data_IF_236348095299
#
_entry.id   IF_236348095299
#
_cell.length_a   1.000
_cell.length_b   1.000
_cell.length_c   1.000
_cell.angle_alpha   90.00
_cell.angle_beta   90.00
_cell.angle_gamma   90.00
#
_symmetry.space_group_name_H-M   'P 1'
#
loop_
_entity.id
_entity.type
_entity.pdbx_description
1 polymer ?
#
# COMPACT_ATOMS: atom_id res chain seq x y z
N UNK A 1 23.18 64.96 -44.05
CA UNK A 1 22.46 63.72 -42.99
C UNK A 1 22.01 62.83 -44.09
N UNK A 2 21.88 62.03 -43.94
CA UNK A 2 21.95 60.50 -45.03
C UNK A 2 20.16 60.37 -44.84
N UNK A 3 19.96 59.72 -46.31
CA UNK A 3 18.47 59.58 -46.70
C UNK A 3 18.43 58.15 -45.63
N UNK A 4 17.41 58.06 -45.14
CA UNK A 4 17.03 56.27 -44.66
C UNK A 4 16.68 55.28 -46.09
N UNK A 5 16.79 55.99 -46.66
CA UNK A 5 16.10 54.42 -47.84
C UNK A 5 17.38 53.45 -48.05
N UNK A 6 18.86 54.07 -48.23
CA UNK A 6 19.83 52.55 -47.82
C UNK A 6 19.95 51.88 -46.66
N UNK A 7 19.67 52.57 -45.45
CA UNK A 7 19.41 51.56 -44.43
C UNK A 7 18.67 50.90 -44.32
N UNK A 8 17.53 51.09 -44.64
CA UNK A 8 16.63 50.32 -44.83
C UNK A 8 16.70 49.03 -45.83
N UNK A 9 16.90 49.13 -47.29
CA UNK A 9 17.39 48.21 -47.86
C UNK A 9 19.01 47.55 -47.35
N UNK A 10 19.16 47.97 -46.42
CA UNK A 10 20.59 47.06 -45.90
C UNK A 10 19.77 45.60 -44.62
N UNK A 11 19.08 46.66 -43.78
CA UNK A 11 17.87 45.91 -42.94
C UNK A 11 17.28 44.84 -43.27
N UNK A 12 16.43 45.21 -44.81
CA UNK A 12 15.27 44.09 -45.31
C UNK A 12 16.17 43.06 -45.95
N UNK A 13 17.92 43.05 -46.13
CA UNK A 13 18.39 42.38 -46.68
C UNK A 13 19.21 41.57 -45.64
N UNK A 14 19.40 42.30 -44.50
CA UNK A 14 19.76 41.34 -43.37
C UNK A 14 18.72 40.42 -42.69
N UNK A 15 17.73 40.88 -42.72
CA UNK A 15 16.32 40.20 -42.15
C UNK A 15 16.30 39.10 -43.38
N UNK A 16 16.23 39.52 -44.32
CA UNK A 16 15.98 38.15 -45.76
C UNK A 16 16.99 37.03 -45.26
N UNK A 17 18.13 37.09 -44.78
CA UNK A 17 19.35 35.94 -44.62
C UNK A 17 19.51 35.62 -43.17
N UNK A 18 18.39 36.12 -42.21
CA UNK A 18 18.69 35.58 -40.57
C UNK A 18 18.03 33.92 -40.92
N UNK A 19 18.48 32.92 -40.21
CA UNK A 19 18.32 32.06 -40.42
C UNK A 19 18.01 31.68 -38.63
N UNK A 20 17.96 32.25 -37.82
CA UNK A 20 17.52 32.11 -36.60
C UNK A 20 16.71 33.12 -35.89
N UNK A 21 15.86 32.98 -34.69
CA UNK A 21 15.24 33.87 -34.24
C UNK A 21 16.37 34.55 -33.72
N UNK A 22 17.52 34.52 -32.78
CA UNK A 22 18.26 35.04 -32.39
C UNK A 22 19.07 36.44 -33.28
N UNK A 23 19.40 35.68 -34.89
CA UNK A 23 19.78 36.67 -35.37
C UNK A 23 18.94 37.71 -35.69
N UNK A 24 17.41 37.52 -35.85
CA UNK A 24 16.82 38.43 -36.05
C UNK A 24 16.29 39.59 -34.66
N UNK A 25 16.61 39.17 -33.47
CA UNK A 25 16.74 39.63 -32.64
C UNK A 25 17.95 41.02 -32.37
N UNK A 26 19.15 40.54 -32.86
CA UNK A 26 20.26 41.12 -33.04
C UNK A 26 19.89 42.24 -34.54
N UNK A 27 19.65 42.05 -35.06
CA UNK A 27 19.23 42.86 -36.25
C UNK A 27 17.98 43.93 -35.81
N UNK A 28 17.15 43.25 -35.27
CA UNK A 28 16.00 44.22 -34.76
C UNK A 28 16.71 45.56 -33.53
N UNK A 29 17.77 44.93 -32.59
CA UNK A 29 18.73 45.67 -31.63
C UNK A 29 19.53 46.40 -32.77
N UNK A 30 19.88 46.14 -33.69
CA UNK A 30 20.84 47.35 -34.82
C UNK A 30 20.26 48.18 -35.42
N UNK A 31 19.44 48.11 -35.80
CA UNK A 31 18.41 49.00 -36.78
C UNK A 31 17.27 49.66 -36.15
N UNK A 32 16.58 49.03 -35.53
CA UNK A 32 15.45 49.69 -34.44
C UNK A 32 15.93 50.12 -33.23
N UNK A 33 16.73 49.64 -32.64
CA UNK A 33 16.97 49.83 -30.76
C UNK A 33 16.85 51.16 -30.19
N UNK A 34 16.43 51.40 -29.10
CA UNK A 34 15.64 52.43 -29.12
C UNK A 34 16.98 53.36 -28.58
N UNK A 35 18.27 53.10 -28.05
CA UNK A 35 19.45 53.85 -27.71
C UNK A 35 20.44 53.85 -28.56
N UNK A 36 20.48 52.95 -29.31
CA UNK A 36 21.77 52.64 -30.38
C UNK A 36 21.81 52.40 -31.64
N UNK A 37 19.93 52.20 -32.15
CA UNK A 37 19.47 51.38 -33.40
C UNK A 37 20.05 52.78 -34.51
N UNK A 38 20.56 52.22 -35.41
CA UNK A 38 21.08 52.72 -36.71
C UNK A 38 20.29 53.82 -37.52
N UNK A 39 18.95 53.94 -37.35
CA UNK A 39 17.57 54.42 -37.36
C UNK A 39 17.57 55.46 -36.60
N UNK A 40 17.24 55.06 -35.39
CA UNK A 40 17.12 56.06 -33.82
C UNK A 40 18.26 56.99 -34.00
N UNK A 41 19.70 56.60 -34.40
CA UNK A 41 20.70 57.46 -34.34
C UNK A 41 20.49 58.56 -35.40
N UNK A 42 19.71 58.31 -36.64
CA UNK A 42 19.72 58.97 -37.65
C UNK A 42 18.50 60.01 -37.51
N UNK A 43 17.20 59.55 -36.95
CA UNK A 43 16.19 60.53 -36.63
C UNK A 43 17.13 61.36 -35.45
N UNK A 44 17.85 60.86 -34.34
CA UNK A 44 18.34 62.06 -32.83
C UNK A 44 18.63 63.61 -34.33
N UNK A 45 19.62 62.99 -35.56
CA UNK A 45 19.80 64.51 -36.01
C UNK A 45 19.01 65.78 -36.39
N UNK A 46 17.73 64.75 -36.88
CA UNK A 46 17.10 65.94 -37.60
C UNK A 46 16.63 67.17 -37.02
N UNK A 47 16.06 66.64 -35.62
CA UNK A 47 16.05 68.54 -34.95
C UNK A 47 16.67 69.96 -35.30
N UNK A 48 17.75 69.87 -36.08
CA UNK A 48 18.19 70.99 -36.33
C UNK A 48 18.12 71.19 -37.84
N UNK A 49 17.64 70.38 -38.54
CA UNK A 49 17.12 70.81 -40.30
C UNK A 49 15.48 71.61 -40.30
N UNK A 50 15.25 72.52 -41.17
CA UNK A 50 14.17 73.33 -41.85
C UNK A 50 13.13 72.45 -42.03
N UNK A 51 12.12 73.18 -41.53
CA UNK A 51 10.60 72.21 -41.09
C UNK A 51 10.44 71.71 -41.86
N UNK A 52 10.12 71.99 -43.47
CA UNK A 52 9.85 70.86 -44.65
C UNK A 52 11.19 69.60 -44.37
N UNK A 53 12.58 69.78 -44.38
CA UNK A 53 13.20 68.72 -44.81
C UNK A 53 13.03 68.00 -43.59
N UNK A 54 12.96 68.36 -42.44
CA UNK A 54 12.65 67.45 -41.28
C UNK A 54 11.13 66.50 -41.48
N UNK A 55 10.06 67.24 -42.06
CA UNK A 55 9.03 66.81 -42.18
C UNK A 55 9.12 65.30 -42.92
N UNK A 56 9.64 65.35 -44.36
CA UNK A 56 9.93 64.82 -45.45
C UNK A 56 11.04 63.79 -44.72
N UNK A 57 11.98 64.02 -43.79
CA UNK A 57 12.75 62.81 -43.45
C UNK A 57 12.48 61.86 -42.49
N UNK A 58 11.39 62.47 -41.44
CA UNK A 58 10.82 61.73 -40.70
C UNK A 58 10.00 61.11 -41.19
N UNK A 59 9.18 61.19 -42.47
CA UNK A 59 8.04 60.02 -43.01
C UNK A 59 8.61 59.20 -43.78
N UNK A 60 9.83 59.70 -44.47
CA UNK A 60 11.18 58.51 -44.49
C UNK A 60 11.54 57.32 -43.74
N UNK A 61 11.92 57.96 -42.24
CA UNK A 61 12.27 57.07 -41.41
C UNK A 61 11.20 55.75 -40.97
N UNK A 62 9.86 56.54 -40.82
CA UNK A 62 8.56 56.35 -40.51
C UNK A 62 8.19 54.85 -41.11
N UNK A 63 8.48 55.28 -42.28
CA UNK A 63 7.96 53.89 -43.61
C UNK A 63 8.82 52.94 -43.69
N UNK A 64 10.36 53.32 -43.52
CA UNK A 64 11.50 52.58 -43.30
C UNK A 64 11.30 51.91 -41.85
N UNK A 65 10.92 52.54 -40.82
CA UNK A 65 10.80 51.39 -39.41
C UNK A 65 9.67 50.63 -39.90
N UNK A 66 8.19 50.98 -40.18
CA UNK A 66 7.16 49.98 -40.48
C UNK A 66 7.35 48.67 -41.55
N UNK A 67 8.30 49.24 -41.96
CA UNK A 67 9.00 48.25 -43.58
C UNK A 67 9.44 46.80 -42.76
N UNK A 68 10.81 47.32 -42.10
CA UNK A 68 11.86 46.31 -40.88
C UNK A 68 10.81 46.17 -40.19
N UNK A 69 9.37 46.82 -39.17
CA UNK A 69 9.43 45.73 -38.56
C UNK A 69 8.00 44.97 -39.10
N UNK A 70 7.84 45.07 -40.14
CA UNK A 70 6.68 44.12 -41.06
C UNK A 70 7.71 42.75 -41.66
N UNK A 71 8.64 42.96 -41.77
CA UNK A 71 9.99 42.23 -42.17
C UNK A 71 10.31 41.60 -41.08
N UNK A 72 10.78 41.51 -40.22
CA UNK A 72 10.85 41.18 -38.94
C UNK A 72 9.63 39.65 -38.84
N UNK A 73 8.67 40.53 -38.34
CA UNK A 73 7.52 39.68 -38.05
C UNK A 73 6.95 39.03 -39.39
N UNK A 74 7.28 38.92 -40.48
CA UNK A 74 6.92 38.07 -41.43
C UNK A 74 7.81 37.12 -41.07
N UNK A 75 9.26 37.46 -41.19
CA UNK A 75 10.90 36.15 -41.20
C UNK A 75 10.68 35.41 -39.96
N UNK A 76 10.37 36.21 -39.03
CA UNK A 76 9.77 35.61 -37.36
C UNK A 76 9.35 34.52 -37.62
N UNK A 77 7.59 34.47 -38.37
CA UNK A 77 7.11 33.71 -38.53
C UNK A 77 7.45 32.36 -39.87
N UNK A 78 8.04 32.29 -40.58
CA UNK A 78 8.34 31.70 -41.33
C UNK A 78 9.80 30.99 -40.31
N UNK A 79 10.63 31.25 -39.73
CA UNK A 79 11.33 30.37 -39.16
C UNK A 79 10.54 29.92 -37.99
N UNK A 80 9.49 30.42 -37.42
CA UNK A 80 8.83 29.49 -36.07
C UNK A 80 8.06 28.33 -36.74
N UNK A 81 7.42 28.65 -38.24
CA UNK A 81 6.98 27.44 -38.81
C UNK A 81 7.28 26.52 -39.40
N UNK A 82 9.00 26.79 -39.79
CA UNK A 82 9.44 25.99 -40.13
C UNK A 82 9.78 24.84 -38.99
N UNK A 83 10.35 25.64 -37.76
CA UNK A 83 10.68 25.00 -36.43
C UNK A 83 9.61 24.42 -36.23
N UNK A 84 8.34 24.49 -36.07
CA UNK A 84 7.14 23.74 -35.73
C UNK A 84 7.12 22.47 -36.92
N UNK A 85 7.75 22.82 -38.01
CA UNK A 85 7.34 21.60 -38.88
C UNK A 85 8.45 20.74 -39.15
N UNK A 86 9.50 20.99 -38.30
CA UNK A 86 10.86 20.04 -37.92
C UNK A 86 10.37 19.02 -36.92
N UNK A 87 10.04 19.92 -35.65
CA UNK A 87 9.46 19.38 -34.65
C UNK A 87 8.22 18.49 -35.26
N UNK A 88 7.35 18.68 -36.12
CA UNK A 88 6.22 17.45 -35.86
C UNK A 88 6.86 16.30 -36.57
N UNK A 89 7.54 16.35 -37.63
CA UNK A 89 8.55 15.70 -38.53
C UNK A 89 9.58 14.73 -37.57
N UNK A 90 10.36 15.07 -36.71
CA UNK A 90 11.18 14.71 -35.99
C UNK A 90 11.27 14.18 -34.40
N UNK A 91 10.11 14.63 -33.83
CA UNK A 91 9.45 14.72 -32.88
C UNK A 91 8.42 13.49 -32.82
N UNK A 92 7.80 13.45 -34.04
CA UNK A 92 6.45 12.83 -33.97
C UNK A 92 6.27 11.98 -32.93
N UNK A 93 5.27 11.89 -32.20
CA UNK A 93 4.66 10.70 -31.38
C UNK A 93 3.88 9.95 -32.12
N UNK A 94 3.93 8.51 -32.32
CA UNK A 94 2.51 7.62 -32.77
C UNK A 94 1.50 7.30 -31.67
N UNK A 95 0.72 7.88 -31.74
CA UNK A 95 -0.44 8.17 -30.27
C UNK A 95 -1.01 7.05 -30.65
N UNK A 96 -1.08 5.82 -31.50
CA UNK A 96 -1.61 4.70 -32.24
C UNK A 96 -1.09 3.73 -31.09
N UNK A 97 0.23 3.57 -30.81
CA UNK A 97 0.93 3.18 -30.07
C UNK A 97 0.69 2.85 -28.83
N UNK A 98 0.10 0.94 -28.71
CA UNK A 98 -0.20 1.41 -26.98
C UNK A 98 0.70 1.48 -25.95
N UNK A 99 0.19 2.45 -25.26
CA UNK A 99 1.15 3.05 -23.73
C UNK A 99 1.37 1.65 -22.67
N UNK A 100 2.41 1.93 -22.26
CA UNK A 100 3.05 0.58 -21.24
C UNK A 100 1.43 0.08 -20.22
N UNK A 101 1.54 -0.89 -20.42
CA UNK A 101 0.18 -1.60 -19.61
C UNK A 101 0.12 -1.25 -18.42
N UNK A 102 -0.87 -0.95 -17.82
CA UNK A 102 -1.24 -0.58 -16.25
C UNK A 102 -1.14 -1.62 -15.98
N UNK A 103 -0.09 -2.11 -15.11
CA UNK A 103 0.08 -3.66 -13.97
C UNK A 103 -1.26 -3.38 -13.48
N UNK A 104 -1.76 -4.42 -13.11
CA UNK A 104 -2.89 -5.14 -12.10
C UNK A 104 -2.53 -5.34 -10.64
N UNK A 105 -3.00 -4.37 -9.89
CA UNK A 105 -2.87 -4.80 -8.64
C UNK A 105 -2.90 -5.68 -8.22
N UNK A 106 -2.42 -6.61 -7.09
CA UNK A 106 -2.72 -7.51 -6.18
C UNK A 106 -3.40 -7.82 -5.34
N UNK A 107 -3.79 -9.08 -4.77
CA UNK A 107 -4.26 -8.64 -3.35
C UNK A 107 -3.48 -9.50 -2.50
N UNK A 108 -2.74 -8.48 -0.92
CA UNK A 108 -1.63 -8.59 -0.28
C UNK A 108 -1.63 -10.56 0.00
N UNK A 109 -1.12 -11.07 -0.19
CA UNK A 109 -0.89 -12.93 0.05
C UNK A 109 -1.41 -13.00 1.14
N UNK A 110 -0.87 -12.13 2.53
CA UNK A 110 -2.02 -12.25 4.22
C UNK A 110 -3.27 -12.05 3.71
N UNK A 111 -3.95 -10.87 2.93
CA UNK A 111 -5.17 -11.05 2.89
C UNK A 111 -5.78 -12.04 2.06
N UNK A 112 -4.90 -12.81 0.90
CA UNK A 112 -5.51 -13.49 0.44
C UNK A 112 -5.88 -15.11 1.27
N UNK A 113 -4.83 -15.00 2.34
CA UNK A 113 -4.95 -16.48 2.64
C UNK A 113 -6.16 -16.19 4.27
N UNK A 114 -6.34 -15.01 4.53
CA UNK A 114 -7.20 -14.45 5.71
C UNK A 114 -8.61 -14.76 4.92
N UNK A 115 -8.46 -14.24 3.78
CA UNK A 115 -10.13 -14.52 3.13
C UNK A 115 -10.50 -15.64 2.82
N UNK A 116 -9.58 -16.77 2.58
CA UNK A 116 -9.59 -18.31 2.26
C UNK A 116 -9.90 -18.85 3.60
N UNK A 117 -9.41 -18.68 4.61
CA UNK A 117 -9.42 -19.08 6.26
C UNK A 117 -11.48 -18.29 6.26
N UNK A 118 -11.34 -17.01 6.62
CA UNK A 118 -12.84 -16.41 6.36
C UNK A 118 -14.03 -17.76 6.11
N UNK A 119 -13.96 -17.60 4.43
CA UNK A 119 -14.34 -18.04 3.00
C UNK A 119 -15.25 -19.68 4.18
N UNK A 120 -13.56 -20.47 4.29
CA UNK A 120 -14.12 -22.19 4.48
C UNK A 120 -14.94 -22.30 5.77
N UNK A 121 -14.49 -20.72 7.01
CA UNK A 121 -15.44 -20.67 8.15
C UNK A 121 -16.95 -20.51 8.05
N UNK A 122 -17.29 -19.36 7.52
CA UNK A 122 -18.35 -19.39 7.05
C UNK A 122 -19.24 -20.23 6.36
N UNK A 123 -18.52 -21.34 5.58
CA UNK A 123 -19.23 -22.62 5.27
C UNK A 123 -19.91 -23.35 6.60
N UNK A 124 -19.13 -23.67 7.54
CA UNK A 124 -19.16 -23.87 8.47
C UNK A 124 -20.51 -22.75 9.70
N UNK A 125 -20.77 -22.02 8.96
CA UNK A 125 -21.82 -21.47 10.14
C UNK A 125 -21.14 -20.01 10.90
N UNK A 126 -19.55 -20.10 10.72
CA UNK A 126 -18.94 -19.15 11.52
C UNK A 126 -19.28 -17.60 11.19
N UNK A 127 -19.43 -16.52 12.20
CA UNK A 127 -19.43 -15.43 11.83
C UNK A 127 -18.02 -14.80 11.99
N UNK A 128 -18.05 -13.44 11.33
CA UNK A 128 -16.96 -12.61 11.39
C UNK A 128 -16.93 -11.69 12.35
N UNK A 129 -16.34 -11.59 13.33
CA UNK A 129 -16.38 -10.84 14.22
C UNK A 129 -15.05 -9.59 14.61
N UNK A 130 -15.04 -8.66 14.70
CA UNK A 130 -14.09 -7.43 15.16
C UNK A 130 -14.21 -6.52 16.07
N UNK A 131 -13.13 -6.36 16.72
CA UNK A 131 -12.71 -5.46 17.91
C UNK A 131 -11.88 -4.57 17.95
N UNK A 132 -11.90 -4.18 18.91
CA UNK A 132 -10.55 -2.57 19.02
C UNK A 132 -9.04 -3.59 18.90
N UNK A 133 -8.76 -2.76 18.73
CA UNK A 133 -6.87 -3.08 18.79
C UNK A 133 -6.16 -2.79 20.25
N UNK A 134 -6.65 -1.21 20.50
CA UNK A 134 -6.47 -0.86 22.01
C UNK A 134 -7.31 -1.46 23.13
N UNK A 135 -6.94 -2.21 23.70
CA UNK A 135 -7.98 -2.99 24.71
C UNK A 135 -7.53 -2.77 26.44
N UNK A 136 -8.31 -3.02 26.94
CA UNK A 136 -8.34 -2.56 28.60
C UNK A 136 -7.45 -4.12 28.96
N UNK A 137 -6.97 -4.31 30.06
CA UNK A 137 -6.42 -5.53 30.84
C UNK A 137 -7.80 -6.32 31.20
N UNK A 138 -9.07 -5.96 31.46
CA UNK A 138 -10.01 -6.80 31.61
C UNK A 138 -9.90 -7.99 30.51
N UNK A 139 -10.15 -7.24 29.32
CA UNK A 139 -10.70 -7.84 28.10
C UNK A 139 -9.00 -8.97 27.78
N UNK A 140 -7.99 -8.26 27.47
CA UNK A 140 -7.14 -8.68 27.61
C UNK A 140 -6.44 -9.87 27.97
N UNK A 141 -6.35 -10.04 29.83
CA UNK A 141 -6.44 -10.93 30.75
C UNK A 141 -7.44 -11.59 31.51
N UNK A 142 -7.87 -10.55 32.38
CA UNK A 142 -8.91 -11.19 33.41
C UNK A 142 -10.26 -12.04 33.38
N UNK A 143 -10.90 -11.32 31.77
CA UNK A 143 -11.61 -11.71 31.02
C UNK A 143 -11.94 -13.51 31.20
N UNK A 144 -10.06 -13.44 30.18
CA UNK A 144 -9.83 -14.70 29.87
C UNK A 144 -9.25 -15.48 30.77
N UNK A 145 -9.58 -15.06 32.50
CA UNK A 145 -8.82 -16.08 33.41
C UNK A 145 -7.27 -16.43 33.61
N UNK A 146 -6.75 -14.95 33.16
CA UNK A 146 -5.38 -14.62 33.35
C UNK A 146 -5.41 -12.95 34.39
N UNK A 147 -5.91 -13.49 35.44
CA UNK A 147 -5.97 -12.75 37.03
C UNK A 147 -4.71 -11.76 37.22
N UNK A 148 -4.47 -10.86 37.83
CA UNK A 148 -3.29 -9.98 38.71
C UNK A 148 -2.76 -11.11 38.76
N UNK A 149 -1.03 -10.91 38.66
CA UNK A 149 -0.12 -11.86 39.03
C UNK A 149 0.15 -13.27 38.58
N UNK A 150 -0.83 -13.59 37.50
CA UNK A 150 -0.77 -15.12 37.03
C UNK A 150 0.65 -14.73 35.91
N UNK A 151 1.56 -16.33 36.53
CA UNK A 151 2.68 -16.14 35.26
C UNK A 151 2.71 -16.14 34.13
N UNK A 152 1.94 -16.74 33.34
CA UNK A 152 1.45 -16.92 32.21
C UNK A 152 1.29 -15.13 31.56
N UNK A 153 0.87 -14.21 32.44
CA UNK A 153 0.75 -12.64 32.01
C UNK A 153 2.10 -12.24 31.68
N UNK A 154 3.02 -12.63 32.65
CA UNK A 154 4.65 -11.78 32.15
C UNK A 154 4.79 -12.55 30.78
N UNK A 155 4.75 -13.77 30.30
CA UNK A 155 4.85 -13.83 29.29
C UNK A 155 4.85 -13.97 27.71
N UNK A 156 3.50 -13.13 28.04
CA UNK A 156 3.18 -12.33 27.21
C UNK A 156 3.33 -10.59 26.88
N UNK A 157 4.43 -10.15 27.01
CA UNK A 157 5.12 -8.95 26.29
C UNK A 157 4.32 -8.26 25.99
N UNK A 158 3.46 -7.30 26.57
CA UNK A 158 2.36 -6.36 26.13
C UNK A 158 2.80 -5.25 25.77
N UNK A 159 2.64 -4.54 25.01
CA UNK A 159 2.60 -2.82 24.92
C UNK A 159 1.91 -1.49 25.48
N UNK A 160 2.03 -1.58 26.40
CA UNK A 160 1.37 -0.77 27.87
C UNK A 160 0.98 0.54 26.96
N UNK A 161 -0.35 1.28 27.19
CA UNK A 161 0.02 2.84 27.02
C UNK A 161 -0.32 3.71 28.44
N UNK A 162 -1.19 2.93 29.49
CA UNK A 162 -1.52 3.01 30.56
C UNK A 162 -1.47 1.82 31.32
N UNK A 163 -1.81 1.95 32.78
CA UNK A 163 -1.70 0.54 33.52
C UNK A 163 -2.65 -0.30 33.08
N UNK A 164 -3.66 0.05 32.85
CA UNK A 164 -5.10 -0.16 31.89
C UNK A 164 -5.51 -0.34 30.88
N UNK A 165 -4.30 0.11 29.74
CA UNK A 165 -4.38 0.38 28.51
C UNK A 165 -3.77 -0.65 28.01
N UNK A 166 -3.45 -1.16 27.04
CA UNK A 166 -2.46 -2.09 25.84
C UNK A 166 -3.35 -1.99 24.72
N UNK A 167 -2.05 -2.47 24.06
CA UNK A 167 -2.30 -3.07 22.25
C UNK A 167 -2.46 -4.39 22.48
N UNK A 168 -3.68 -5.41 22.21
CA UNK A 168 -3.91 -6.85 22.44
C UNK A 168 -2.92 -7.67 21.78
N UNK A 169 -2.63 -8.65 23.17
CA UNK A 169 -1.69 -9.44 22.66
C UNK A 169 -2.34 -10.90 21.75
N UNK A 170 -3.36 -10.83 21.77
CA UNK A 170 -4.38 -11.53 20.78
C UNK A 170 -5.52 -11.09 20.54
N UNK A 171 -6.18 -12.13 19.88
CA UNK A 171 -7.68 -11.61 19.24
C UNK A 171 -8.82 -11.85 20.34
N UNK A 172 -8.13 -12.86 21.04
CA UNK A 172 -9.35 -13.44 22.28
C UNK A 172 -10.29 -12.36 22.73
N UNK A 173 -9.81 -11.07 23.11
CA UNK A 173 -10.88 -10.15 23.83
C UNK A 173 -11.89 -9.87 23.13
N UNK A 174 -11.93 -9.88 21.54
CA UNK A 174 -13.11 -9.89 20.90
C UNK A 174 -14.14 -11.29 20.74
N UNK A 175 -13.59 -12.48 21.42
CA UNK A 175 -14.78 -13.54 21.92
C UNK A 175 -15.47 -13.28 23.31
N UNK A 176 -15.16 -12.80 23.89
CA UNK A 176 -15.75 -11.90 25.29
C UNK A 176 -16.82 -10.95 25.31
N UNK A 177 -15.96 -9.94 24.16
CA UNK A 177 -17.03 -8.87 23.31
C UNK A 177 -18.45 -9.26 22.94
N UNK A 178 -18.02 -10.54 22.21
CA UNK A 178 -19.18 -11.16 21.29
C UNK A 178 -19.76 -12.04 22.10
N UNK A 179 -19.77 -12.42 23.41
CA UNK A 179 -20.67 -13.08 24.15
C UNK A 179 -21.63 -12.17 24.86
N UNK A 180 -20.56 -11.37 25.24
CA UNK A 180 -21.57 -10.05 26.22
C UNK A 180 -22.33 -9.22 25.18
N UNK A 181 -22.06 -9.22 23.95
CA UNK A 181 -23.20 -8.76 23.18
C UNK A 181 -24.50 -9.68 22.33
N UNK A 182 -24.29 -11.01 22.33
CA UNK A 182 -25.20 -11.94 21.82
C UNK A 182 -25.40 -12.95 22.53
N UNK A 183 -25.18 -12.75 23.68
CA UNK A 183 -25.35 -13.38 25.03
C UNK A 183 -26.00 -15.01 24.99
N UNK A 184 -27.40 -15.33 24.00
CA UNK A 184 -27.52 -16.54 23.88
C UNK A 184 -26.37 -16.93 22.93
N UNK A 185 -26.44 -18.39 23.21
CA UNK A 185 -25.87 -19.36 22.15
C UNK A 185 -27.09 -19.94 21.48
N UNK A 186 -26.89 -20.79 20.42
CA UNK A 186 -25.46 -20.86 19.85
C UNK A 186 -24.74 -19.61 19.57
N UNK A 187 -22.65 -19.97 19.38
CA UNK A 187 -22.51 -18.81 19.14
C UNK A 187 -21.06 -19.14 18.57
N UNK A 188 -20.63 -19.05 17.31
CA UNK A 188 -20.11 -19.79 16.14
C UNK A 188 -19.24 -17.90 15.46
N UNK A 189 -18.05 -18.38 15.72
CA UNK A 189 -17.44 -16.49 15.72
C UNK A 189 -16.06 -17.17 15.37
N UNK A 190 -15.79 -16.03 14.99
CA UNK A 190 -14.26 -15.89 13.85
C UNK A 190 -13.36 -14.60 14.34
N UNK A 191 -12.47 -14.60 14.25
CA UNK A 191 -11.70 -13.00 15.04
C UNK A 191 -10.52 -12.79 14.54
N UNK A 192 -10.55 -12.64 12.65
CA UNK A 192 -9.36 -11.98 12.67
C UNK A 192 -8.99 -10.93 12.80
N UNK A 193 -7.60 -10.70 13.33
CA UNK A 193 -6.98 -9.20 13.80
C UNK A 193 -5.35 -9.15 14.11
N UNK A 194 -5.41 -8.15 14.03
CA UNK A 194 -3.57 -7.62 14.58
C UNK A 194 -3.69 -7.89 15.83
N UNK A 195 -2.56 -8.87 16.36
CA UNK A 195 -2.51 -8.97 17.41
C UNK A 195 -0.81 -8.28 17.99
N UNK A 196 -0.35 -8.29 19.34
CA UNK A 196 1.27 -7.06 19.33
C UNK A 196 2.02 -8.00 20.56
N UNK A 197 2.91 -7.91 20.32
CA UNK A 197 3.51 -9.04 21.47
C UNK A 197 5.08 -7.78 21.66
N UNK A 198 5.61 -7.88 22.17
CA UNK A 198 7.01 -7.09 22.63
C UNK A 198 8.52 -8.16 22.03
N UNK A 199 8.12 -9.08 20.83
CA UNK A 199 9.18 -9.81 20.59
C UNK A 199 10.04 -9.34 20.05
N UNK A 200 11.46 -9.80 20.01
CA UNK A 200 12.49 -9.12 19.08
C UNK A 200 12.04 -9.55 17.48
N UNK A 201 12.47 -8.75 16.41
CA UNK A 201 12.27 -9.28 15.29
C UNK A 201 12.95 -10.22 14.54
N UNK A 202 12.75 -11.81 14.07
CA UNK A 202 13.55 -12.35 13.49
C UNK A 202 12.53 -13.18 12.45
N UNK A 203 13.29 -14.23 11.65
CA UNK A 203 12.65 -15.11 10.70
C UNK A 203 11.21 -15.61 11.20
N UNK A 204 10.85 -15.90 12.39
CA UNK A 204 9.77 -16.41 13.11
C UNK A 204 8.84 -15.71 13.67
N UNK A 205 9.25 -14.41 14.41
CA UNK A 205 8.57 -13.67 15.50
C UNK A 205 8.50 -12.19 14.59
N UNK A 206 7.38 -11.51 15.06
CA UNK A 206 7.45 -9.65 14.82
C UNK A 206 6.81 -9.43 16.39
N UNK A 207 6.90 -8.04 16.37
CA UNK A 207 6.32 -7.25 17.34
C UNK A 207 4.63 -6.75 17.11
N UNK A 208 4.50 -7.16 15.79
CA UNK A 208 2.79 -7.48 15.28
C UNK A 208 2.91 -8.52 13.88
N UNK A 209 1.44 -9.26 14.40
CA UNK A 209 1.55 -10.26 13.42
C UNK A 209 -0.14 -9.88 13.17
N UNK A 210 -0.74 -11.30 12.30
CA UNK A 210 -2.01 -11.34 12.43
C UNK A 210 -2.48 -12.77 12.65
N UNK A 211 -3.25 -12.65 13.53
CA UNK A 211 -4.20 -14.01 14.30
C UNK A 211 -5.42 -14.19 13.50
N UNK A 212 -6.16 -14.77 13.87
CA UNK A 212 -7.24 -15.48 13.73
C UNK A 212 -7.54 -16.08 14.82
N UNK A 213 -8.54 -16.24 15.62
CA UNK A 213 -9.18 -17.02 16.27
C UNK A 213 -10.48 -17.22 16.09
N UNK A 214 -10.98 -18.44 16.67
CA UNK A 214 -12.08 -18.83 16.70
C UNK A 214 -12.93 -19.54 17.99
N UNK A 215 -14.31 -19.27 17.83
CA UNK A 215 -14.84 -19.40 19.23
C UNK A 215 -16.35 -20.32 19.00
N UNK A 216 -16.41 -21.62 19.62
CA UNK A 216 -17.80 -22.20 19.42
C UNK A 216 -18.16 -22.42 20.82
N UNK A 217 -19.67 -22.15 20.63
CA UNK A 217 -20.53 -22.48 22.20
C UNK A 217 -21.65 -22.99 21.84
N UNK A 218 -22.26 -23.88 22.10
CA UNK A 218 -23.15 -24.43 22.26
C UNK A 218 -23.71 -25.98 22.86
N UNK A 219 -24.32 -26.59 22.42
CA UNK A 219 -25.11 -27.57 23.82
C UNK A 219 -24.19 -29.00 23.38
N UNK A 220 -23.42 -29.69 24.36
CA UNK A 220 -22.52 -31.00 23.98
C UNK A 220 -21.73 -30.34 23.57
N UNK A 221 -20.93 -29.69 22.63
CA UNK A 221 -19.77 -29.57 22.02
C UNK A 221 -18.69 -30.81 22.90
N UNK A 222 -17.68 -30.77 21.80
CA UNK A 222 -16.77 -32.01 22.51
C UNK A 222 -15.16 -31.56 21.88
N UNK A 223 -14.36 -32.52 22.00
CA UNK A 223 -12.91 -31.98 21.58
C UNK A 223 -12.57 -32.74 20.30
N UNK A 224 -13.98 -33.53 20.14
CA UNK A 224 -13.92 -34.16 18.86
C UNK A 224 -14.45 -33.23 17.70
N UNK A 225 -15.65 -32.59 17.99
CA UNK A 225 -15.82 -31.49 17.20
C UNK A 225 -15.03 -30.31 16.89
N UNK A 226 -14.23 -29.88 17.86
CA UNK A 226 -13.32 -28.99 17.93
C UNK A 226 -11.96 -29.86 16.62
N UNK A 227 -12.19 -30.88 16.88
CA UNK A 227 -10.47 -31.24 16.10
C UNK A 227 -11.31 -31.84 14.55
N UNK A 228 -12.80 -31.61 14.21
CA UNK A 228 -13.05 -32.06 13.29
C UNK A 228 -12.92 -30.50 12.14
N UNK A 229 -13.55 -29.17 13.48
CA UNK A 229 -13.38 -28.25 12.89
C UNK A 229 -12.17 -28.06 12.03
N UNK A 230 -11.00 -28.21 12.98
CA UNK A 230 -9.81 -27.81 12.52
C UNK A 230 -8.91 -28.59 11.22
N UNK A 231 -9.41 -29.86 11.09
CA UNK A 231 -9.16 -30.64 10.16
C UNK A 231 -9.47 -30.67 8.88
N UNK A 232 -11.13 -29.96 9.16
CA UNK A 232 -11.93 -29.57 7.98
C UNK A 232 -10.77 -28.55 7.47
N UNK A 233 -11.43 -27.00 8.47
CA UNK A 233 -10.39 -25.94 7.84
C UNK A 233 -8.87 -26.43 7.13
N UNK A 234 -7.90 -27.08 7.80
CA UNK A 234 -6.71 -27.58 6.92
C UNK A 234 -7.07 -28.04 6.13
N UNK A 235 -7.74 -29.13 5.71
CA UNK A 235 -7.86 -29.79 4.63
C UNK A 235 -8.67 -28.85 3.29
N UNK A 236 -9.17 -28.00 3.81
CA UNK A 236 -9.93 -27.22 2.79
C UNK A 236 -8.54 -26.41 2.43
N UNK A 237 -7.74 -25.90 3.04
CA UNK A 237 -6.90 -24.53 2.35
C UNK A 237 -5.67 -25.66 2.13
N UNK A 238 -4.95 -26.60 2.56
CA UNK A 238 -3.96 -27.40 2.32
C UNK A 238 -3.96 -28.48 0.96
N UNK A 239 -5.58 -29.21 1.23
CA UNK A 239 -5.80 -30.43 0.57
C UNK A 239 -5.79 -31.47 1.60
N UNK A 240 -7.02 -33.06 0.91
CA UNK A 240 -7.40 -33.74 1.55
C UNK A 240 -6.83 -34.43 2.83
N UNK A 241 -5.20 -34.69 1.80
CA UNK A 241 -4.13 -35.60 2.72
C UNK A 241 -3.66 -34.60 3.84
N UNK A 242 -4.12 -33.64 4.40
CA UNK A 242 -3.45 -33.22 5.25
C UNK A 242 -4.27 -33.61 6.86
N UNK A 243 -3.39 -34.22 7.70
CA UNK A 243 -4.00 -34.78 8.80
C UNK A 243 -3.63 -33.52 9.95
N UNK A 244 -4.30 -33.33 10.83
CA UNK A 244 -3.98 -32.92 12.37
C UNK A 244 -4.24 -33.77 13.63
N UNK A 245 -3.24 -33.48 14.98
CA UNK A 245 -3.40 -33.71 15.66
C UNK A 245 -3.31 -33.36 16.75
N UNK A 246 -3.38 -33.47 17.84
CA UNK A 246 -3.64 -32.62 18.85
C UNK A 246 -2.73 -32.74 19.78
N UNK A 247 -2.03 -32.10 20.50
CA UNK A 247 -1.18 -32.36 22.10
C UNK A 247 -1.57 -31.65 23.38
N UNK A 248 -1.54 -32.70 24.06
CA UNK A 248 -1.97 -31.90 25.58
C UNK A 248 -0.69 -30.60 25.29
N UNK A 249 -1.64 -29.51 26.25
CA UNK A 249 -0.61 -27.99 26.65
C UNK A 249 -1.23 -26.99 27.44
N UNK A 250 -1.26 -26.46 27.99
CA UNK A 250 -1.55 -25.34 28.76
C UNK A 250 -1.86 -24.03 28.37
N UNK A 251 -3.33 -23.81 28.74
CA UNK A 251 -3.39 -21.95 28.67
C UNK A 251 -4.58 -21.79 29.55
N UNK A 252 -4.69 -20.98 30.29
CA UNK A 252 -5.43 -20.40 30.96
C UNK A 252 -7.54 -20.23 30.93
N UNK A 253 -7.18 -19.92 29.53
CA UNK A 253 -8.54 -19.91 28.88
C UNK A 253 -9.68 -20.99 28.48
N UNK A 254 -8.36 -22.02 28.35
CA UNK A 254 -8.88 -23.12 28.14
C UNK A 254 -8.61 -24.56 29.22
N UNK A 255 -9.77 -25.63 29.11
CA UNK A 255 -9.04 -26.54 30.13
C UNK A 255 -10.15 -27.64 29.15
N UNK A 256 -9.71 -29.04 28.85
CA UNK A 256 -7.89 -29.37 28.49
C UNK A 256 -7.78 -28.84 27.22
N UNK A 257 -6.48 -27.74 27.48
CA UNK A 257 -5.58 -27.52 26.61
C UNK A 257 -5.16 -28.23 25.77
N UNK A 258 -4.81 -27.84 24.56
CA UNK A 258 -4.05 -28.38 23.15
C UNK A 258 -3.11 -27.40 22.56
N UNK A 259 -2.21 -27.71 21.56
CA UNK A 259 -1.68 -27.49 20.96
C UNK A 259 -1.90 -28.12 19.31
N UNK A 260 -2.25 -27.51 18.12
CA UNK A 260 -2.51 -28.44 17.46
C UNK A 260 -1.06 -28.09 15.94
N UNK A 261 -1.25 -29.74 16.11
CA UNK A 261 0.08 -29.73 14.81
C UNK A 261 -0.67 -30.13 12.85
N UNK A 262 -0.15 -29.74 12.26
CA UNK A 262 -0.17 -30.28 10.89
C UNK A 262 0.47 -31.14 10.16
N UNK A 263 0.56 -31.87 9.51
CA UNK A 263 1.71 -32.69 8.44
C UNK A 263 2.12 -31.66 8.14
N UNK A 264 3.28 -31.88 7.92
CA UNK A 264 4.74 -31.09 7.13
C UNK A 264 3.82 -31.35 5.58
N UNK A 265 3.92 -30.00 4.73
CA UNK A 265 3.46 -30.54 3.10
C UNK A 265 4.47 -30.53 2.56
N UNK A 266 5.67 -30.28 2.71
CA UNK A 266 7.17 -30.66 2.13
C UNK A 266 7.60 -32.08 2.27
N UNK A 267 7.42 -32.47 3.13
CA UNK A 267 7.94 -34.03 3.33
C UNK A 267 6.70 -34.78 3.39
N UNK A 268 5.31 -34.36 3.44
CA UNK A 268 4.31 -35.50 3.84
C UNK A 268 4.58 -36.24 4.98
N UNK A 269 5.03 -35.69 6.02
CA UNK A 269 5.07 -36.79 7.17
C UNK A 269 6.16 -37.40 7.87
N UNK A 270 6.91 -37.77 6.50
CA UNK A 270 8.23 -38.18 6.54
C UNK A 270 9.27 -37.61 7.54
N UNK A 271 9.80 -36.66 7.24
CA UNK A 271 10.44 -35.60 8.06
C UNK A 271 11.55 -35.27 7.15
N UNK A 272 11.34 -33.76 7.32
CA UNK A 272 12.14 -33.19 6.57
C UNK A 272 12.81 -31.43 7.46
N UNK A 273 14.16 -31.45 6.66
CA UNK A 273 14.73 -30.13 7.46
C UNK A 273 13.49 -28.73 7.67
N UNK A 274 12.75 -28.45 7.20
CA UNK A 274 11.31 -27.37 7.45
C UNK A 274 10.84 -27.84 8.53
N UNK A 275 10.37 -29.03 9.05
CA UNK A 275 9.77 -29.19 9.93
C UNK A 275 10.59 -30.42 11.13
N UNK A 276 11.97 -29.81 11.22
CA UNK A 276 12.89 -30.08 11.92
C UNK A 276 12.99 -31.83 12.29
N UNK A 277 12.67 -32.69 10.92
CA UNK A 277 12.44 -33.95 11.36
C UNK A 277 11.42 -34.62 11.53
N UNK A 278 10.50 -34.17 12.42
CA UNK A 278 9.46 -34.52 12.94
C UNK A 278 8.26 -34.91 12.26
N UNK A 279 7.57 -34.33 10.90
CA UNK A 279 6.69 -34.94 9.99
C UNK A 279 5.96 -34.05 10.25
N UNK A 280 5.76 -32.63 11.04
CA UNK A 280 5.01 -32.36 11.77
C UNK A 280 5.14 -31.07 12.16
N UNK A 281 4.34 -29.58 12.17
CA UNK A 281 4.58 -28.31 12.28
C UNK A 281 3.58 -27.86 13.35
N UNK A 282 3.85 -27.43 14.10
CA UNK A 282 3.10 -26.78 15.62
C UNK A 282 2.57 -25.43 14.25
N UNK A 283 1.14 -25.35 14.44
CA UNK A 283 0.31 -24.18 14.33
C UNK A 283 -0.49 -23.29 15.12
N UNK A 284 -0.74 -23.91 16.05
CA UNK A 284 -1.60 -23.10 17.25
C UNK A 284 -2.33 -23.75 18.30
N UNK A 285 -2.77 -23.09 19.37
CA UNK A 285 -3.40 -23.45 20.18
C UNK A 285 -4.81 -23.88 20.13
N UNK A 286 -5.82 -24.72 20.97
CA UNK A 286 -7.01 -24.90 20.92
C UNK A 286 -7.32 -25.25 22.15
N UNK A 287 -8.74 -25.85 22.48
CA UNK A 287 -9.11 -26.26 23.67
C UNK A 287 -10.29 -25.77 24.21
N UNK A 288 -11.22 -26.88 25.08
CA UNK A 288 -12.17 -26.68 25.37
C UNK A 288 -12.77 -25.34 26.00
N UNK A 289 -13.48 -24.45 26.13
CA UNK A 289 -13.39 -22.84 26.61
C UNK A 289 -13.65 -23.00 28.56
N UNK A 290 -12.21 -22.45 29.13
CA UNK A 290 -12.55 -23.27 30.19
C UNK A 290 -14.20 -22.22 30.64
N UNK A 291 -14.61 -22.87 32.46
CA UNK A 291 -16.22 -22.35 32.53
C UNK A 291 -15.85 -21.01 33.11
N UNK A 292 -14.52 -20.69 33.37
CA UNK A 292 -14.76 -19.20 33.84
C UNK A 292 -14.89 -17.70 32.85
N UNK A 293 -14.21 -18.34 32.06
CA UNK A 293 -14.52 -17.31 30.88
C UNK A 293 -16.10 -17.60 30.18
N UNK A 294 -16.77 -18.06 30.68
CA UNK A 294 -17.99 -18.64 29.86
C UNK A 294 -18.77 -17.41 31.09
N UNK A 295 -18.45 -17.77 32.22
CA UNK A 295 -19.42 -16.67 33.09
C UNK A 295 -18.80 -14.81 32.87
N UNK A 296 -16.95 -14.82 32.52
CA UNK A 296 -17.05 -13.40 32.49
C UNK A 296 -17.61 -13.22 31.53
N UNK A 297 -17.65 -13.71 30.43
CA UNK A 297 -18.38 -13.77 28.78
C UNK A 297 -20.38 -13.64 29.25
N UNK A 298 -20.57 -14.23 30.69
CA UNK A 298 -22.07 -14.15 30.27
C UNK A 298 -22.79 -15.05 30.13
N UNK A 299 -22.40 -15.98 29.99
CA UNK A 299 -22.89 -17.67 29.53
C UNK A 299 -22.64 -18.29 31.09
N UNK A 300 -23.96 -19.01 30.77
CA UNK A 300 -23.79 -19.67 31.69
C UNK A 300 -22.44 -21.27 31.57
N UNK A 301 -22.13 -21.90 32.44
CA UNK A 301 -21.39 -23.55 32.15
C UNK A 301 -22.21 -24.09 32.51
N UNK A 302 -23.03 -24.31 33.19
CA UNK A 302 -23.97 -25.74 33.10
C UNK A 302 -24.77 -25.42 32.31
N UNK A 303 -24.92 -24.98 31.61
CA UNK A 303 -25.99 -25.17 30.41
C UNK A 303 -25.23 -25.18 29.22
N UNK A 304 -24.42 -25.17 28.79
CA UNK A 304 -23.32 -24.54 28.01
C UNK A 304 -21.76 -24.77 27.36
N UNK A 305 -21.42 -25.14 27.11
CA UNK A 305 -19.89 -25.42 26.39
C UNK A 305 -19.13 -24.99 25.41
N UNK A 306 -18.22 -24.89 25.19
CA UNK A 306 -17.23 -24.55 23.79
C UNK A 306 -16.22 -24.68 23.52
N UNK A 307 -15.63 -24.78 22.67
CA UNK A 307 -14.27 -24.90 21.92
C UNK A 307 -13.71 -23.57 21.26
N UNK A 308 -12.64 -22.72 21.75
CA UNK A 308 -11.49 -22.08 20.66
C UNK A 308 -10.75 -22.54 20.24
N UNK A 309 -10.02 -21.51 19.38
CA UNK A 309 -8.71 -22.19 18.88
C UNK A 309 -8.11 -20.64 18.16
N UNK A 310 -6.87 -20.65 17.79
CA UNK A 310 -6.02 -19.62 17.47
C UNK A 310 -4.94 -20.18 17.14
N UNK A 311 -4.59 -19.34 15.92
CA UNK A 311 -3.25 -19.29 15.33
C UNK A 311 -2.92 -18.09 14.15
N UNK A 312 -1.72 -17.81 13.99
CA UNK A 312 -1.06 -16.88 13.05
C UNK A 312 -1.52 -16.92 12.00
N UNK A 313 -2.23 -16.16 10.93
CA UNK A 313 -2.14 -16.22 9.24
C UNK A 313 -0.75 -16.26 8.81
N UNK A 314 0.06 -15.25 8.99
CA UNK A 314 1.74 -15.57 8.43
C UNK A 314 1.68 -16.79 8.76
N UNK A 315 1.92 -17.68 9.92
CA UNK A 315 2.09 -18.67 9.74
C UNK A 315 1.68 -20.08 8.67
N UNK A 316 0.53 -19.64 8.53
CA UNK A 316 -0.35 -20.29 7.76
C UNK A 316 -0.01 -19.37 6.25
N UNK A 317 0.14 -18.60 6.12
CA UNK A 317 0.53 -18.35 4.64
C UNK A 317 2.27 -18.91 4.15
N UNK A 318 3.35 -18.65 5.20
CA UNK A 318 4.62 -19.60 5.59
C UNK A 318 4.04 -20.90 4.82
N UNK A 319 3.24 -21.58 5.18
CA UNK A 319 3.29 -22.81 5.43
C UNK A 319 2.65 -23.19 3.51
N UNK A 320 1.88 -22.60 3.28
CA UNK A 320 0.95 -22.39 1.75
C UNK A 320 1.81 -21.89 0.95
N UNK A 321 3.12 -21.26 0.70
CA UNK A 321 4.00 -20.72 -0.09
C UNK A 321 5.36 -20.73 -0.09
N UNK A 322 5.82 -21.97 1.22
CA UNK A 322 7.12 -22.08 1.31
C UNK A 322 7.56 -20.76 1.34
N UNK A 323 7.31 -20.02 2.46
CA UNK A 323 8.09 -18.89 2.84
C UNK A 323 8.75 -18.71 3.97
N UNK A 324 9.98 -19.35 4.65
CA UNK A 324 11.03 -19.33 5.32
C UNK A 324 11.28 -17.93 6.40
N UNK A 325 10.83 -17.06 5.91
CA UNK A 325 10.96 -15.31 6.55
C UNK A 325 9.87 -14.86 6.48
N UNK A 326 9.14 -14.72 8.26
CA UNK A 326 7.81 -13.76 8.21
C UNK A 326 7.82 -12.59 7.87
N UNK A 327 9.32 -11.68 8.06
CA UNK A 327 9.42 -10.21 7.40
C UNK A 327 9.31 -9.81 6.36
N UNK A 328 9.26 -10.52 5.38
CA UNK A 328 9.00 -10.37 3.77
C UNK A 328 7.70 -10.03 3.30
N UNK A 329 6.93 -10.61 4.05
CA UNK A 329 5.70 -9.96 4.38
C UNK A 329 5.27 -8.90 4.56
N UNK A 330 5.94 -8.41 5.07
CA UNK A 330 5.83 -6.59 5.77
C UNK A 330 7.23 -5.86 5.64
N UNK A 331 7.94 -6.19 3.95
CA UNK A 331 9.52 -5.23 4.09
C UNK A 331 8.78 -4.43 2.61
N UNK A 332 7.50 -4.95 2.29
CA UNK A 332 7.32 -4.24 1.16
C UNK A 332 7.92 -4.56 -0.56
N UNK A 333 8.58 -5.56 -0.36
CA UNK A 333 9.41 -5.33 -1.74
C UNK A 333 8.42 -6.37 -2.50
N UNK A 334 8.20 -5.65 -3.93
CA UNK A 334 7.41 -5.86 -5.11
C UNK A 334 7.68 -6.70 -5.85
N UNK A 335 9.13 -7.75 -5.44
CA UNK A 335 9.95 -8.22 -6.49
C UNK A 335 9.33 -10.03 -5.22
N UNK A 336 8.56 -9.99 -3.93
CA UNK A 336 7.90 -10.77 -3.49
C UNK A 336 6.74 -11.15 -3.50
N UNK A 337 6.11 -9.37 -3.41
CA UNK A 337 4.61 -9.24 -3.34
C UNK A 337 3.87 -9.43 -5.15
N UNK A 338 4.99 -9.51 -6.00
CA UNK A 338 4.12 -10.36 -7.41
C UNK A 338 3.94 -11.30 -7.84
N UNK A 339 4.78 -12.49 -6.33
CA UNK A 339 4.84 -13.74 -6.79
C UNK A 339 3.55 -14.22 -6.73
N UNK A 340 2.50 -13.76 -5.79
CA UNK A 340 1.12 -14.17 -5.21
C UNK A 340 -0.19 -13.68 -5.64
#
# INVERSE_FOLDING_TARGET
>A
MGDPSPLSGQALAAVAKAQTTTELEAIEMEYLGRKSGKLSSLLSGIGKLEPAERARLGQAANEAKKAIEAALATRRAELEGARLADIAETEAIDITFPGPPLGRGHIHVLTQVRRQIETVLESLGYQVEQGPEVETEWYNFEALNLGTGHPAREGWDSFYFTPELLLRAHTSPVQIRAMERIKEPPIYIITPGRAYRRDPPDATHLPYFSQVEGLAIDKALTVGDMKGTLLYMIQSLYGVERKVRVRPSYFPFTEPSFEFDVTCGICNGMGCKSCGHKGWLEVGGCGMVHPQVLRNGGIDPAEWNGYAWGFGIERMAMLKHDVDDIRLFYESDLRFLEQF
#
